data_IF_518918020085
#
_entry.id   IF_518918020085
#
_cell.length_a   1.000
_cell.length_b   1.000
_cell.length_c   1.000
_cell.angle_alpha   90.00
_cell.angle_beta   90.00
_cell.angle_gamma   90.00
#
_symmetry.space_group_name_H-M   'P 1'
#
loop_
_entity.id
_entity.type
_entity.pdbx_description
1 polymer ?
#
# COMPACT_ATOMS: atom_id res chain seq x y z
N UNK A 1 -3.52 -10.24 -33.45
CA UNK A 1 -3.97 -11.04 -32.17
C UNK A 1 -3.05 -12.11 -31.73
N UNK A 2 -1.66 -11.37 -30.69
CA UNK A 2 -1.57 -12.54 -30.12
C UNK A 2 -2.09 -13.28 -28.82
N UNK A 3 -2.79 -14.45 -29.14
CA UNK A 3 -3.07 -14.90 -27.71
C UNK A 3 -2.21 -14.58 -26.19
N UNK A 4 -2.90 -14.31 -25.72
CA UNK A 4 -2.26 -14.36 -24.15
C UNK A 4 -1.67 -15.91 -23.90
N UNK A 5 -0.50 -15.64 -23.40
CA UNK A 5 0.02 -16.78 -22.92
C UNK A 5 -1.07 -17.76 -21.64
N UNK A 6 -0.79 -19.22 -22.05
CA UNK A 6 -2.04 -19.83 -20.94
C UNK A 6 -1.56 -19.73 -19.31
N UNK A 7 -2.29 -19.19 -18.47
CA UNK A 7 -2.28 -19.17 -17.79
C UNK A 7 -1.51 -20.68 -16.54
N UNK A 8 -0.39 -20.31 -16.06
CA UNK A 8 0.33 -21.87 -15.26
C UNK A 8 -0.14 -21.64 -13.75
N UNK A 9 -1.12 -22.56 -13.28
CA UNK A 9 -1.48 -22.55 -12.43
C UNK A 9 -0.71 -24.21 -11.33
N UNK A 10 -0.09 -24.48 -10.35
CA UNK A 10 0.55 -25.04 -9.77
C UNK A 10 -0.27 -26.14 -9.28
N UNK A 11 0.11 -27.84 -9.88
CA UNK A 11 -0.85 -28.66 -9.80
C UNK A 11 -0.57 -28.96 -7.93
N UNK A 12 -1.06 -28.37 -7.22
CA UNK A 12 -0.36 -28.64 -5.71
C UNK A 12 -1.94 -28.36 -4.92
N UNK A 13 -1.96 -28.96 -3.71
CA UNK A 13 -3.20 -28.58 -3.01
C UNK A 13 -3.71 -27.30 -2.32
N UNK A 14 -4.92 -26.73 -1.94
CA UNK A 14 -4.75 -25.58 -1.59
C UNK A 14 -5.72 -25.87 -0.42
N UNK A 15 -5.27 -25.22 0.72
CA UNK A 15 -5.11 -25.38 2.06
C UNK A 15 -5.86 -24.23 3.14
N UNK A 16 -7.11 -24.70 3.56
CA UNK A 16 -7.75 -23.42 3.96
C UNK A 16 -7.82 -23.74 5.64
N UNK A 17 -7.46 -22.64 6.79
CA UNK A 17 -7.50 -23.29 8.23
C UNK A 17 -8.75 -23.23 8.77
N UNK A 18 -9.36 -24.43 9.46
CA UNK A 18 -10.25 -24.50 10.19
C UNK A 18 -10.39 -24.29 12.10
N UNK A 19 -11.30 -24.32 12.94
CA UNK A 19 -11.25 -24.95 14.27
C UNK A 19 -11.22 -26.06 14.49
N UNK A 20 -9.14 -26.34 14.47
CA UNK A 20 -9.20 -27.97 14.77
C UNK A 20 -9.28 -28.89 13.70
N UNK A 21 -9.35 -28.22 12.40
CA UNK A 21 -9.19 -29.00 10.92
C UNK A 21 -9.48 -28.11 9.76
N UNK A 22 -8.34 -28.55 9.10
CA UNK A 22 -7.96 -28.17 7.47
C UNK A 22 -9.34 -28.30 6.26
N UNK A 23 -9.63 -27.22 5.71
CA UNK A 23 -10.09 -27.82 4.21
C UNK A 23 -9.15 -28.02 3.30
N UNK A 24 -9.16 -29.00 2.87
CA UNK A 24 -7.81 -29.17 1.48
C UNK A 24 -9.26 -29.01 0.13
N UNK A 25 -8.72 -28.69 -0.68
CA UNK A 25 -9.16 -28.83 -2.10
C UNK A 25 -7.38 -29.14 -3.02
N UNK A 26 -7.75 -30.52 -3.85
CA UNK A 26 -6.49 -30.96 -4.23
C UNK A 26 -6.38 -30.83 -5.77
N UNK A 27 -5.74 -31.12 -6.49
CA UNK A 27 -5.52 -30.84 -8.01
C UNK A 27 -6.65 -31.81 -9.03
N UNK A 28 -7.06 -32.89 -8.30
CA UNK A 28 -7.85 -34.05 -8.94
C UNK A 28 -9.47 -33.78 -8.79
N UNK A 29 -9.80 -32.72 -7.68
CA UNK A 29 -10.94 -32.18 -7.81
C UNK A 29 -11.56 -32.39 -6.43
N UNK A 30 -10.60 -33.57 -5.98
CA UNK A 30 -11.30 -33.93 -4.33
C UNK A 30 -11.35 -32.91 -3.36
N UNK A 31 -12.39 -33.18 -2.37
CA UNK A 31 -12.59 -31.77 -1.28
C UNK A 31 -12.52 -32.66 -0.23
N UNK A 32 -11.85 -32.47 1.17
CA UNK A 32 -11.64 -33.60 1.79
C UNK A 32 -11.32 -32.45 3.35
N UNK A 33 -11.56 -32.95 4.04
CA UNK A 33 -11.30 -32.49 5.97
C UNK A 33 -10.51 -32.84 6.32
N UNK A 34 -8.99 -32.38 6.97
CA UNK A 34 -7.74 -33.04 7.36
C UNK A 34 -7.90 -33.00 8.39
N UNK A 35 -7.05 -33.86 9.87
CA UNK A 35 -6.74 -33.47 10.48
C UNK A 35 -5.43 -32.51 10.73
N UNK A 36 -4.66 -32.21 11.87
CA UNK A 36 -3.95 -30.96 11.83
C UNK A 36 -2.62 -31.71 11.40
N UNK A 37 -2.11 -33.10 11.88
CA UNK A 37 -1.08 -34.00 11.47
C UNK A 37 -1.15 -34.26 10.01
N UNK A 38 -2.21 -34.57 9.32
CA UNK A 38 -2.36 -34.59 7.78
C UNK A 38 -1.94 -33.55 7.10
N UNK A 39 -2.98 -32.40 7.52
CA UNK A 39 -2.32 -31.06 6.79
C UNK A 39 -1.30 -30.78 7.52
N UNK A 40 -0.57 -30.63 8.13
CA UNK A 40 0.61 -30.54 7.88
C UNK A 40 1.87 -31.43 7.60
N UNK A 41 1.81 -32.20 7.22
CA UNK A 41 2.99 -33.09 6.51
C UNK A 41 2.19 -32.54 5.06
N UNK A 42 1.04 -32.32 4.56
CA UNK A 42 0.90 -31.89 2.95
C UNK A 42 1.75 -30.36 3.36
N UNK A 43 1.22 -29.53 3.92
CA UNK A 43 1.99 -27.89 3.74
C UNK A 43 3.46 -28.06 3.81
N UNK A 44 4.46 -29.21 3.96
CA UNK A 44 5.84 -29.28 4.12
C UNK A 44 6.19 -29.89 3.29
N UNK A 45 5.16 -30.86 2.49
CA UNK A 45 5.82 -31.62 1.51
C UNK A 45 5.30 -31.01 -0.47
N UNK A 46 4.03 -30.50 -0.18
CA UNK A 46 3.74 -29.80 -1.66
C UNK A 46 3.62 -28.42 -2.24
N UNK A 47 4.08 -27.54 -0.89
CA UNK A 47 4.33 -26.24 -0.91
C UNK A 47 2.38 -25.42 -1.15
N UNK A 48 1.80 -25.68 -0.59
CA UNK A 48 0.16 -25.99 -1.05
C UNK A 48 -0.07 -24.34 -1.21
N UNK A 49 -0.94 -23.74 -2.25
CA UNK A 49 -2.09 -22.82 -2.62
C UNK A 49 -2.58 -22.27 -0.64
N UNK A 50 -1.83 -21.44 -0.44
CA UNK A 50 -2.92 -20.83 0.68
C UNK A 50 -3.40 -19.43 1.07
N UNK A 51 -3.59 -18.76 1.98
CA UNK A 51 -3.33 -17.29 2.20
C UNK A 51 -3.30 -17.36 4.10
N UNK A 52 -1.85 -16.78 3.72
CA UNK A 52 -1.72 -16.20 5.21
C UNK A 52 -0.69 -17.96 5.65
N UNK A 53 0.51 -18.42 4.99
CA UNK A 53 0.99 -19.36 5.90
C UNK A 53 1.54 -19.58 6.79
N UNK A 54 1.80 -18.47 7.38
CA UNK A 54 2.53 -18.00 8.81
C UNK A 54 1.02 -18.20 10.01
N UNK A 55 -0.02 -17.81 9.52
CA UNK A 55 -1.07 -18.24 10.52
C UNK A 55 -1.38 -19.43 10.15
N UNK A 56 -1.84 -20.07 8.72
CA UNK A 56 -1.93 -21.26 8.68
C UNK A 56 -0.73 -22.33 9.79
N UNK A 57 0.50 -21.65 9.60
CA UNK A 57 1.19 -22.55 10.19
C UNK A 57 0.92 -22.44 11.65
N UNK A 58 1.12 -21.95 12.58
CA UNK A 58 0.45 -21.51 13.87
C UNK A 58 -0.49 -22.31 14.00
N UNK A 59 -1.94 -22.07 13.35
CA UNK A 59 -2.80 -22.86 13.85
C UNK A 59 -2.71 -24.29 13.62
N UNK A 60 -2.07 -24.62 12.98
CA UNK A 60 -1.09 -26.27 12.64
C UNK A 60 -0.32 -26.55 13.93
N UNK A 61 0.12 -25.74 14.74
CA UNK A 61 1.59 -26.21 15.30
C UNK A 61 2.62 -26.59 14.70
N UNK A 62 3.20 -26.23 13.70
CA UNK A 62 4.11 -26.44 12.80
C UNK A 62 5.60 -24.86 12.70
N UNK A 63 6.66 -25.43 12.13
CA UNK A 63 7.49 -24.41 11.76
C UNK A 63 6.51 -23.98 10.84
N UNK A 64 7.46 -22.54 10.02
CA UNK A 64 7.06 -22.47 8.62
C UNK A 64 7.21 -23.33 7.52
N UNK A 65 7.03 -22.35 6.88
CA UNK A 65 6.95 -23.62 5.33
C UNK A 65 6.83 -22.84 4.38
N UNK A 66 7.46 -23.33 3.43
CA UNK A 66 7.48 -22.28 1.97
C UNK A 66 5.83 -22.64 0.95
N UNK A 67 5.05 -22.07 0.45
CA UNK A 67 4.18 -22.14 0.02
C UNK A 67 3.56 -21.03 -1.18
N UNK A 68 2.87 -21.66 -1.88
CA UNK A 68 2.01 -20.91 -2.99
C UNK A 68 1.11 -19.72 -1.83
N UNK A 69 1.72 -18.72 -1.63
CA UNK A 69 1.23 -17.98 -0.53
C UNK A 69 -0.01 -16.26 -1.76
N UNK A 70 -1.10 -16.33 -1.57
CA UNK A 70 -1.84 -15.69 -2.29
C UNK A 70 -1.52 -14.17 -2.02
N UNK A 71 -1.07 -14.19 -0.74
CA UNK A 71 -0.89 -12.58 0.04
C UNK A 71 0.45 -12.21 -0.86
N UNK A 72 1.68 -13.24 -1.13
CA UNK A 72 2.32 -13.32 -1.82
C UNK A 72 1.89 -12.48 -3.40
N UNK A 73 1.54 -13.35 -3.78
CA UNK A 73 0.89 -12.84 -4.97
C UNK A 73 0.47 -11.59 -5.25
N UNK A 74 -0.74 -11.30 -3.97
CA UNK A 74 -1.92 -10.21 -4.23
C UNK A 74 -0.63 -8.91 -4.35
N UNK A 75 0.28 -8.96 -3.23
CA UNK A 75 1.32 -7.80 -3.30
C UNK A 75 2.04 -7.84 -4.14
N UNK A 76 2.36 -8.82 -4.55
CA UNK A 76 2.98 -8.70 -6.22
C UNK A 76 2.19 -8.16 -7.42
N UNK A 77 1.18 -8.31 -7.46
CA UNK A 77 0.21 -7.69 -8.74
C UNK A 77 -0.19 -6.38 -8.46
N UNK A 78 -0.78 -6.45 -7.31
CA UNK A 78 -1.56 -4.96 -7.26
C UNK A 78 -0.84 -4.42 -5.69
N UNK A 79 0.54 -3.96 -5.85
CA UNK A 79 1.24 -3.27 -4.93
C UNK A 79 0.66 -1.97 -4.58
N UNK A 80 0.85 -1.23 -3.07
CA UNK A 80 -0.07 -0.25 -2.76
C UNK A 80 -1.22 -0.22 -2.70
N UNK A 81 -1.72 -1.55 -2.61
CA UNK A 81 -3.55 -2.28 -1.99
C UNK A 81 -3.78 -2.60 -1.13
N UNK A 82 -4.87 -2.37 -0.15
CA UNK A 82 -5.24 -3.11 1.52
C UNK A 82 -5.57 -4.35 0.48
N UNK A 83 -5.87 -5.49 1.54
CA UNK A 83 -6.82 -6.35 1.47
C UNK A 83 -7.03 -7.32 2.80
N UNK A 84 -8.52 -7.64 3.03
CA UNK A 84 -8.37 -8.67 4.03
C UNK A 84 -8.01 -10.17 3.96
N UNK A 85 -6.61 -10.56 4.86
CA UNK A 85 -5.93 -11.20 4.69
C UNK A 85 -6.31 -12.83 5.24
N UNK A 86 -7.47 -13.02 4.17
CA UNK A 86 -8.47 -14.21 3.88
C UNK A 86 -8.84 -14.81 2.76
N UNK A 87 -8.97 -15.80 2.76
CA UNK A 87 -10.14 -16.04 0.86
C UNK A 87 -11.20 -15.26 0.94
N UNK A 88 -12.10 -15.28 1.77
CA UNK A 88 -12.78 -14.55 1.60
C UNK A 88 -12.98 -12.86 1.17
N UNK A 89 -11.99 -12.69 2.03
CA UNK A 89 -11.39 -11.02 1.79
C UNK A 89 -10.81 -10.62 0.22
N UNK A 90 -10.05 -11.88 0.05
CA UNK A 90 -9.47 -11.80 -1.25
C UNK A 90 -10.85 -12.13 -2.47
N UNK A 91 -11.79 -12.78 -2.37
CA UNK A 91 -12.70 -13.04 -2.89
C UNK A 91 -13.59 -11.71 -3.06
N UNK A 92 -14.11 -11.28 -1.78
CA UNK A 92 -14.46 -9.47 -2.65
C UNK A 92 -14.15 -8.54 -2.78
N UNK A 93 -12.59 -8.67 -2.50
CA UNK A 93 -11.80 -7.60 -3.04
C UNK A 93 -11.91 -8.13 -4.64
N UNK A 94 -12.05 -9.51 -4.79
CA UNK A 94 -11.58 -9.47 -6.86
C UNK A 94 -13.27 -9.30 -7.40
N UNK A 95 -14.58 -9.79 -6.66
CA UNK A 95 -15.32 -9.47 -6.93
C UNK A 95 -15.96 -10.86 -7.48
N UNK A 96 -15.33 -11.59 -7.07
CA UNK A 96 -15.88 -13.37 -6.98
C UNK A 96 -16.71 -14.58 -5.84
N UNK A 97 -17.26 -14.90 -6.06
CA UNK A 97 -18.37 -15.43 -5.26
C UNK A 97 -17.62 -15.60 -3.72
N UNK A 98 -18.47 -15.39 -3.05
CA UNK A 98 -18.30 -15.44 -1.19
C UNK A 98 -18.31 -16.91 -1.03
N UNK A 99 -16.95 -17.59 -0.53
CA UNK A 99 -17.55 -18.90 -0.05
C UNK A 99 -18.32 -19.21 0.91
N UNK A 100 -18.86 -20.43 1.18
CA UNK A 100 -20.25 -20.53 1.92
C UNK A 100 -20.02 -20.99 3.19
N UNK A 101 -18.50 -22.04 3.17
CA UNK A 101 -17.70 -22.94 4.13
C UNK A 101 -16.16 -22.80 3.88
N UNK A 102 -15.52 -23.40 4.40
CA UNK A 102 -14.27 -23.73 4.61
C UNK A 102 -13.71 -24.75 3.20
N UNK A 103 -14.53 -25.47 2.68
CA UNK A 103 -14.40 -26.61 1.61
C UNK A 103 -14.09 -25.38 0.02
N UNK A 104 -15.25 -24.61 -0.02
CA UNK A 104 -15.84 -23.19 -0.74
C UNK A 104 -14.62 -22.46 -0.95
N UNK A 105 -14.21 -22.11 0.18
CA UNK A 105 -12.83 -21.81 0.73
C UNK A 105 -11.63 -21.99 -0.49
N UNK A 106 -11.88 -23.20 0.00
CA UNK A 106 -9.96 -24.17 -0.36
C UNK A 106 -10.51 -23.69 -1.71
N UNK A 107 -11.37 -24.57 -2.75
CA UNK A 107 -11.66 -24.45 -4.01
C UNK A 107 -11.30 -23.44 -4.37
N UNK A 108 -11.99 -22.12 -3.67
CA UNK A 108 -11.64 -20.49 -4.52
C UNK A 108 -10.24 -20.31 -4.24
N UNK A 109 -9.37 -21.05 -4.07
CA UNK A 109 -7.89 -20.21 -3.79
C UNK A 109 -7.24 -20.46 -4.65
N UNK A 110 -7.23 -21.51 -5.64
CA UNK A 110 -7.08 -21.88 -7.35
C UNK A 110 -7.72 -20.34 -8.32
N UNK A 111 -8.96 -20.36 -8.19
CA UNK A 111 -9.54 -19.39 -8.95
C UNK A 111 -8.66 -17.87 -8.49
N UNK A 112 -8.94 -17.27 -7.37
CA UNK A 112 -7.98 -16.27 -6.74
C UNK A 112 -6.65 -16.47 -7.14
N UNK A 113 -6.28 -17.64 -7.58
CA UNK A 113 -4.77 -17.24 -7.89
C UNK A 113 -4.93 -17.25 -9.85
N UNK A 114 -5.89 -17.49 -10.39
CA UNK A 114 -5.86 -17.42 -11.81
C UNK A 114 -6.40 -15.92 -12.16
N UNK A 115 -7.10 -15.15 -10.79
CA UNK A 115 -7.84 -13.60 -11.68
C UNK A 115 -6.52 -12.88 -11.62
N UNK A 116 -5.19 -12.97 -10.05
CA UNK A 116 -4.41 -11.99 -10.07
C UNK A 116 -3.81 -12.44 -11.28
N UNK A 117 -3.08 -13.75 -11.67
CA UNK A 117 -2.28 -13.85 -12.96
C UNK A 117 -2.86 -13.54 -13.87
N UNK A 118 -4.05 -13.73 -14.13
CA UNK A 118 -4.70 -12.46 -15.46
C UNK A 118 -4.41 -11.36 -15.56
N UNK A 119 -4.86 -10.50 -14.43
CA UNK A 119 -4.22 -8.67 -14.19
C UNK A 119 -3.01 -8.78 -14.70
N UNK A 120 -1.84 -9.85 -14.52
CA UNK A 120 -0.31 -9.40 -15.24
C UNK A 120 0.08 -9.25 -16.66
N UNK A 121 -1.14 -10.15 -17.35
CA UNK A 121 -1.27 -9.87 -18.78
C UNK A 121 -1.71 -8.61 -19.29
N UNK A 122 -2.25 -7.97 -18.30
CA UNK A 122 -2.71 -6.50 -19.22
C UNK A 122 -1.58 -5.71 -18.64
N UNK A 123 -0.63 -5.57 -18.09
CA UNK A 123 0.36 -4.72 -17.58
C UNK A 123 0.40 -3.84 -18.82
N UNK A 124 0.93 -2.22 -18.46
CA UNK A 124 1.56 -1.48 -19.74
C UNK A 124 2.91 -1.89 -19.53
N UNK A 125 3.83 -1.40 -21.13
CA UNK A 125 5.35 -2.31 -21.11
C UNK A 125 5.99 -1.27 -19.59
N UNK A 126 5.97 -0.38 -19.06
CA UNK A 126 6.43 -0.25 -17.92
C UNK A 126 6.76 -0.87 -16.99
N UNK A 127 5.68 -0.91 -16.68
CA UNK A 127 4.85 -2.17 -15.49
C UNK A 127 4.97 -3.53 -15.46
N UNK A 128 5.29 -3.74 -16.65
CA UNK A 128 5.76 -5.29 -17.24
C UNK A 128 7.27 -5.28 -17.17
N UNK A 129 8.05 -4.90 -17.16
CA UNK A 129 9.29 -4.84 -17.44
C UNK A 129 9.52 -5.10 -16.12
N UNK A 130 9.27 -4.04 -14.92
CA UNK A 130 9.93 -3.56 -13.78
C UNK A 130 9.03 -4.87 -12.85
N UNK A 131 7.64 -5.63 -12.98
CA UNK A 131 7.19 -7.23 -12.82
C UNK A 131 8.59 -8.22 -13.29
N UNK A 132 8.44 -7.93 -14.75
CA UNK A 132 9.40 -8.93 -14.95
C UNK A 132 10.72 -9.52 -14.59
N UNK A 133 11.34 -8.20 -14.44
CA UNK A 133 12.73 -7.88 -13.55
C UNK A 133 13.04 -8.40 -11.86
N UNK A 134 11.78 -8.02 -11.04
CA UNK A 134 11.33 -8.42 -9.92
C UNK A 134 11.12 -10.13 -9.78
N UNK A 135 10.11 -10.92 -10.86
CA UNK A 135 10.13 -11.54 -10.50
C UNK A 135 11.08 -12.87 -10.50
N UNK A 136 12.02 -12.50 -11.78
CA UNK A 136 13.12 -13.30 -11.78
C UNK A 136 14.02 -13.29 -10.63
N UNK A 137 14.16 -11.89 -10.04
CA UNK A 137 15.06 -11.90 -8.62
C UNK A 137 14.31 -13.02 -7.57
N UNK A 138 12.90 -12.64 -7.30
CA UNK A 138 12.01 -13.36 -6.46
C UNK A 138 12.11 -15.20 -6.92
N UNK A 139 12.19 -15.72 -8.35
CA UNK A 139 12.09 -17.15 -8.28
C UNK A 139 13.52 -17.28 -8.19
N UNK A 140 14.35 -16.66 -8.84
CA UNK A 140 16.07 -17.19 -8.05
C UNK A 140 15.79 -17.35 -6.51
N UNK A 141 15.35 -16.54 -5.68
CA UNK A 141 15.26 -16.70 -4.50
C UNK A 141 14.38 -17.65 -3.71
N UNK A 142 13.75 -18.68 -4.83
CA UNK A 142 13.00 -19.96 -4.41
C UNK A 142 11.63 -19.74 -4.04
N UNK A 143 10.96 -18.60 -4.82
CA UNK A 143 9.56 -17.67 -4.74
C UNK A 143 8.52 -18.73 -5.41
N UNK A 144 7.90 -19.16 -5.10
CA UNK A 144 6.72 -20.36 -5.09
C UNK A 144 6.24 -20.43 -6.43
N UNK A 145 5.48 -19.02 -6.41
CA UNK A 145 4.41 -18.78 -7.67
C UNK A 145 5.29 -17.93 -9.06
N UNK A 146 6.82 -18.08 -8.61
CA UNK A 146 7.95 -17.15 -9.49
C UNK A 146 7.76 -18.10 -11.12
N UNK A 147 7.32 -19.38 -11.19
CA UNK A 147 7.24 -19.99 -12.46
C UNK A 147 6.23 -19.67 -13.15
N UNK A 148 5.01 -19.83 -12.12
CA UNK A 148 3.71 -18.89 -12.99
C UNK A 148 3.82 -17.82 -13.25
N UNK A 149 4.11 -16.64 -12.73
CA UNK A 149 4.42 -15.12 -12.67
C UNK A 149 5.40 -15.07 -13.78
N UNK A 150 6.58 -15.87 -13.96
CA UNK A 150 7.37 -15.83 -15.52
C UNK A 150 6.77 -16.15 -16.47
N UNK A 151 5.72 -17.52 -16.47
CA UNK A 151 5.37 -17.76 -17.71
C UNK A 151 4.24 -16.71 -18.08
N UNK A 152 3.19 -15.90 -17.01
CA UNK A 152 2.19 -15.05 -17.42
C UNK A 152 2.93 -13.91 -18.20
N UNK A 153 4.07 -13.41 -17.80
CA UNK A 153 4.73 -12.15 -18.07
C UNK A 153 5.54 -12.58 -19.39
N UNK A 154 5.16 -13.77 -19.95
CA UNK A 154 6.15 -14.41 -21.38
C UNK A 154 7.64 -14.77 -21.38
N UNK A 155 8.33 -14.76 -19.88
CA UNK A 155 9.59 -15.15 -19.63
C UNK A 155 9.66 -15.98 -20.70
N UNK A 156 10.91 -16.38 -21.24
CA UNK A 156 10.76 -17.96 -21.94
C UNK A 156 12.83 -18.06 -21.46
N UNK A 157 13.05 -18.95 -21.64
CA UNK A 157 14.83 -19.67 -21.34
C UNK A 157 14.80 -19.58 -20.13
N UNK A 158 16.10 -19.58 -20.03
CA UNK A 158 17.20 -19.97 -18.47
C UNK A 158 17.45 -18.52 -17.34
N UNK A 159 17.10 -18.26 -16.50
CA UNK A 159 17.16 -17.38 -15.55
C UNK A 159 18.27 -16.54 -15.91
N UNK A 160 18.04 -15.38 -15.87
CA UNK A 160 19.95 -14.49 -16.19
C UNK A 160 20.74 -14.63 -15.05
N UNK A 161 21.96 -14.23 -15.05
CA UNK A 161 23.12 -14.59 -14.16
C UNK A 161 22.62 -13.15 -12.97
N UNK A 162 23.41 -13.59 -12.11
CA UNK A 162 23.37 -13.14 -10.77
C UNK A 162 23.31 -11.38 -11.00
N UNK A 163 24.44 -10.82 -11.76
CA UNK A 163 24.17 -9.36 -11.52
C UNK A 163 23.19 -9.14 -11.89
N UNK A 164 22.85 -9.50 -13.61
CA UNK A 164 21.52 -9.22 -14.22
C UNK A 164 20.31 -9.42 -13.22
N UNK A 165 20.50 -10.31 -12.75
CA UNK A 165 19.24 -10.15 -11.49
C UNK A 165 18.92 -8.65 -10.65
N UNK A 166 19.35 -8.53 -10.31
CA UNK A 166 19.37 -7.41 -9.16
C UNK A 166 19.09 -6.24 -9.62
N UNK A 167 19.68 -6.24 -11.14
CA UNK A 167 18.85 -4.71 -12.08
C UNK A 167 17.11 -4.55 -11.98
N UNK A 168 16.73 -5.70 -11.71
CA UNK A 168 14.96 -5.64 -11.25
C UNK A 168 14.46 -4.80 -10.36
N UNK A 169 15.66 -4.84 -9.36
CA UNK A 169 14.80 -4.41 -7.99
C UNK A 169 15.49 -3.13 -7.53
N UNK A 170 16.64 -2.68 -8.74
CA UNK A 170 17.38 -1.34 -8.20
C UNK A 170 16.10 -0.31 -8.72
N UNK A 171 15.25 -0.28 -7.31
CA UNK A 171 13.78 0.78 -7.99
C UNK A 171 14.36 2.03 -8.07
N UNK A 172 16.02 2.80 -7.12
CA UNK A 172 16.56 3.82 -7.57
C UNK A 172 16.72 4.31 -9.01
N UNK A 173 17.18 3.47 -9.56
CA UNK A 173 17.22 4.03 -11.25
C UNK A 173 16.02 4.39 -11.82
N UNK A 174 14.88 4.72 -11.11
CA UNK A 174 13.37 4.38 -11.98
C UNK A 174 12.38 5.64 -11.31
N UNK A 175 12.92 6.11 -10.24
CA UNK A 175 12.25 6.72 -9.49
C UNK A 175 12.50 8.50 -10.14
N UNK A 176 11.38 9.14 -9.78
CA UNK A 176 12.16 10.58 -10.41
C UNK A 176 13.50 11.29 -9.54
N UNK A 177 14.58 11.82 -10.39
CA UNK A 177 15.73 12.42 -9.54
C UNK A 177 14.75 14.06 -9.05
N UNK A 178 14.88 14.13 -7.80
CA UNK A 178 14.67 14.78 -7.24
C UNK A 178 15.86 16.35 -6.87
N UNK A 179 15.80 17.42 -7.98
CA UNK A 179 16.46 18.61 -7.90
C UNK A 179 15.79 19.41 -7.01
N UNK A 180 17.20 20.32 -6.25
CA UNK A 180 16.66 21.47 -5.21
C UNK A 180 16.12 22.32 -6.00
N UNK A 181 15.59 22.83 -6.24
CA UNK A 181 14.70 24.46 -6.45
C UNK A 181 14.81 25.33 -6.08
N UNK A 182 15.27 26.25 -6.49
CA UNK A 182 15.66 27.66 -5.09
C UNK A 182 13.75 28.08 -4.69
N UNK A 183 14.13 28.45 -3.62
CA UNK A 183 13.04 28.28 -2.91
C UNK A 183 11.97 29.64 -3.37
N UNK A 184 10.63 29.08 -3.23
CA UNK A 184 9.57 29.66 -3.93
C UNK A 184 9.56 31.07 -3.24
N UNK A 185 8.94 31.89 -4.05
CA UNK A 185 9.19 33.60 -3.45
C UNK A 185 8.31 33.84 -1.93
N UNK A 186 8.44 34.92 -1.02
CA UNK A 186 7.82 34.69 -0.22
C UNK A 186 6.29 34.46 -0.78
N UNK A 187 4.86 33.99 -0.01
CA UNK A 187 3.69 34.04 -0.12
C UNK A 187 3.17 35.18 0.17
N UNK A 188 2.02 35.24 -0.54
CA UNK A 188 1.00 36.53 -0.46
C UNK A 188 0.36 36.88 1.02
N UNK A 189 -0.30 38.02 1.43
CA UNK A 189 -0.61 37.93 2.51
C UNK A 189 -2.58 38.59 2.51
N UNK A 190 -2.95 38.23 1.17
CA UNK A 190 -4.32 38.48 0.69
C UNK A 190 -5.22 37.67 1.93
N UNK A 191 -6.06 38.85 2.37
CA UNK A 191 -6.81 37.99 3.20
C UNK A 191 -8.26 37.06 2.37
N UNK A 192 -8.40 36.33 3.44
CA UNK A 192 -9.68 35.03 3.43
C UNK A 192 -11.17 35.73 3.68
N UNK A 193 -12.07 36.19 3.11
CA UNK A 193 -13.36 36.61 3.13
C UNK A 193 -14.06 35.54 3.61
N UNK A 194 -14.79 35.46 4.75
CA UNK A 194 -16.28 34.86 5.49
C UNK A 194 -17.22 34.09 4.56
N UNK A 195 -17.54 34.99 3.47
CA UNK A 195 -18.25 34.47 2.67
C UNK A 195 -17.30 33.10 1.30
N UNK A 196 -16.09 33.81 1.20
CA UNK A 196 -15.55 33.02 0.48
C UNK A 196 -15.43 31.60 1.03
N UNK A 197 -15.25 31.55 2.57
CA UNK A 197 -14.82 30.27 2.68
C UNK A 197 -16.10 29.68 3.37
N UNK A 198 -17.24 29.97 3.78
CA UNK A 198 -18.22 29.22 3.31
C UNK A 198 -19.13 28.76 2.16
N UNK A 199 -18.49 29.80 1.23
CA UNK A 199 -18.92 29.12 -0.18
C UNK A 199 -17.72 28.09 -0.25
N UNK A 200 -16.40 27.61 -0.09
CA UNK A 200 -15.66 26.81 -0.16
C UNK A 200 -16.20 25.48 0.49
N UNK A 201 -16.10 25.91 1.90
CA UNK A 201 -16.75 24.55 2.60
C UNK A 201 -18.13 23.89 1.76
N UNK A 202 -19.16 24.89 1.72
CA UNK A 202 -20.66 24.19 0.99
C UNK A 202 -19.66 23.51 -0.43
N UNK A 203 -18.76 23.89 -1.44
CA UNK A 203 -18.62 23.11 -2.04
C UNK A 203 -17.62 21.67 -1.81
N UNK A 204 -17.26 22.19 -0.59
CA UNK A 204 -16.36 20.62 0.07
C UNK A 204 -17.54 19.54 0.33
N UNK A 205 -18.76 20.10 1.22
CA UNK A 205 -19.74 19.58 1.55
C UNK A 205 -20.26 18.39 0.51
N UNK A 206 -20.40 19.31 -0.64
CA UNK A 206 -21.31 18.85 -1.72
C UNK A 206 -22.74 18.64 -2.02
N UNK A 207 -23.84 18.40 -3.13
CA UNK A 207 -25.11 18.93 -2.66
C UNK A 207 -25.95 17.86 -2.06
N UNK A 208 -26.45 17.74 -1.16
CA UNK A 208 -27.38 16.68 -0.61
C UNK A 208 -27.20 16.96 1.29
N UNK A 209 -25.56 17.80 1.47
CA UNK A 209 -25.42 17.93 2.75
C UNK A 209 -26.32 18.66 3.75
N UNK A 210 -26.65 18.52 4.96
CA UNK A 210 -26.93 18.53 5.82
C UNK A 210 -26.27 19.91 6.21
N UNK A 211 -27.44 21.20 6.11
CA UNK A 211 -27.18 22.69 6.55
C UNK A 211 -26.71 22.51 7.92
N UNK A 212 -25.70 22.50 8.34
CA UNK A 212 -25.04 23.06 9.79
C UNK A 212 -24.20 24.60 9.63
N UNK A 213 -25.29 25.43 10.65
CA UNK A 213 -24.85 26.53 10.37
C UNK A 213 -24.14 27.22 11.53
N UNK A 214 -23.56 25.88 12.83
CA UNK A 214 -22.75 25.98 13.52
C UNK A 214 -21.30 26.04 12.79
N UNK A 215 -21.27 25.14 11.40
CA UNK A 215 -19.92 24.79 10.76
C UNK A 215 -19.38 25.91 10.53
N UNK A 216 -20.30 26.54 9.79
CA UNK A 216 -20.09 27.75 8.29
C UNK A 216 -19.68 29.09 9.47
N UNK A 217 -20.86 29.17 10.82
CA UNK A 217 -19.85 30.02 11.51
C UNK A 217 -18.26 30.06 12.40
N UNK A 218 -18.08 28.69 12.63
CA UNK A 218 -16.59 28.24 12.49
C UNK A 218 -16.03 28.57 11.64
N UNK A 219 -16.00 27.80 10.59
CA UNK A 219 -15.25 28.40 9.17
C UNK A 219 -14.99 29.78 9.10
N UNK A 220 -15.66 30.97 9.49
CA UNK A 220 -16.03 32.34 9.13
C UNK A 220 -15.23 32.52 10.34
N UNK A 221 -15.17 32.29 11.27
CA UNK A 221 -14.41 32.57 12.61
C UNK A 221 -13.25 32.20 12.28
N UNK A 222 -12.52 30.80 11.78
CA UNK A 222 -11.05 31.12 11.06
C UNK A 222 -10.62 31.37 10.05
N UNK A 223 -11.73 32.57 9.64
CA UNK A 223 -10.92 33.07 8.38
C UNK A 223 -10.00 34.69 9.32
N UNK A 224 -10.09 34.93 10.47
CA UNK A 224 -9.64 35.68 11.17
C UNK A 224 -7.64 35.21 11.30
N UNK A 225 -7.45 34.12 11.65
CA UNK A 225 -6.18 33.68 11.51
C UNK A 225 -5.40 34.01 10.21
N UNK A 226 -6.21 33.95 9.07
CA UNK A 226 -5.27 34.46 7.56
C UNK A 226 -5.90 35.97 7.13
N UNK A 227 -6.25 36.32 8.15
CA UNK A 227 -5.80 37.98 8.07
C UNK A 227 -4.32 38.37 7.74
N UNK A 228 -4.27 39.29 7.01
CA UNK A 228 -2.60 39.69 7.31
C UNK A 228 -2.69 40.76 8.15
N UNK A 229 -0.94 40.21 8.49
CA UNK A 229 -0.30 40.34 10.23
C UNK A 229 -0.42 42.25 9.96
N UNK A 230 -0.71 43.16 10.96
CA UNK A 230 -0.70 44.47 11.02
C UNK A 230 1.06 44.58 11.94
N UNK A 231 1.80 43.94 12.41
CA UNK A 231 3.02 43.96 13.19
C UNK A 231 3.78 43.03 12.89
N UNK A 232 5.26 42.94 13.18
CA UNK A 232 6.39 41.93 13.14
C UNK A 232 5.86 40.75 14.50
N UNK A 233 5.98 39.73 14.46
CA UNK A 233 6.11 38.61 15.91
C UNK A 233 4.50 38.82 16.19
N UNK A 234 3.51 39.42 15.79
CA UNK A 234 2.09 39.56 16.04
C UNK A 234 1.33 38.39 15.23
N UNK A 235 1.01 36.99 15.48
CA UNK A 235 0.10 36.32 14.50
C UNK A 235 -1.08 36.79 14.95
N UNK A 236 -2.30 36.86 14.31
CA UNK A 236 -3.76 36.37 13.89
C UNK A 236 -3.45 34.93 14.42
N UNK A 237 -4.62 34.74 15.80
CA UNK A 237 -4.51 33.63 16.54
C UNK A 237 -6.39 33.64 16.66
N UNK A 238 -7.15 32.28 16.23
CA UNK A 238 -8.20 31.90 16.52
C UNK A 238 -7.77 30.78 17.79
N UNK A 239 -8.70 31.03 18.72
CA UNK A 239 -8.97 29.87 19.65
C UNK A 239 -10.66 29.63 19.72
N UNK A 240 -11.36 28.41 18.93
CA UNK A 240 -12.32 27.97 18.70
C UNK A 240 -12.62 26.52 19.07
N UNK A 241 -13.48 26.55 20.04
CA UNK A 241 -14.24 25.34 20.35
C UNK A 241 -15.10 24.53 19.50
N UNK A 242 -15.43 23.62 18.74
CA UNK A 242 -15.93 22.99 18.17
C UNK A 242 -16.08 21.56 18.71
N UNK A 243 -17.60 21.21 19.17
CA UNK A 243 -17.79 19.96 19.77
C UNK A 243 -17.75 18.68 18.62
N UNK A 244 -17.79 17.58 18.78
CA UNK A 244 -17.97 16.45 18.13
C UNK A 244 -18.85 15.84 17.14
N UNK A 245 -18.58 15.66 15.59
CA UNK A 245 -19.01 15.37 14.76
C UNK A 245 -19.86 16.78 14.50
N UNK A 246 -19.32 18.11 14.87
CA UNK A 246 -19.66 19.37 14.19
C UNK A 246 -18.99 19.83 12.69
N UNK A 247 -18.20 18.59 12.02
CA UNK A 247 -17.10 18.67 10.78
C UNK A 247 -16.53 19.74 10.93
N UNK A 248 -15.99 19.78 12.26
CA UNK A 248 -14.33 20.58 12.52
C UNK A 248 -13.24 20.97 11.48
N UNK A 249 -13.08 19.86 10.92
CA UNK A 249 -11.84 18.91 9.89
C UNK A 249 -12.12 19.94 8.75
N UNK A 250 -13.53 20.15 8.19
CA UNK A 250 -13.67 21.11 6.92
C UNK A 250 -13.70 22.39 7.08
N UNK A 251 -14.51 22.98 8.47
CA UNK A 251 -14.41 23.92 8.71
C UNK A 251 -13.13 24.77 8.69
N UNK A 252 -12.17 24.10 9.25
CA UNK A 252 -10.84 24.72 8.93
C UNK A 252 -10.15 24.35 7.34
N UNK A 253 -10.23 23.47 6.97
CA UNK A 253 -9.58 23.30 5.66
C UNK A 253 -10.63 24.41 4.81
N UNK A 254 -11.64 24.65 4.63
CA UNK A 254 -12.33 25.60 3.73
C UNK A 254 -11.58 26.71 3.89
N UNK A 255 -11.28 27.67 4.61
CA UNK A 255 -10.33 29.36 4.66
C UNK A 255 -8.86 28.63 4.58
N UNK A 256 -8.10 27.40 4.79
CA UNK A 256 -6.74 27.36 4.58
C UNK A 256 -6.43 27.18 3.10
N UNK A 257 -7.40 26.23 2.69
CA UNK A 257 -7.22 25.75 1.51
C UNK A 257 -7.29 27.26 0.37
N UNK A 258 -8.39 27.98 0.81
CA UNK A 258 -8.43 29.49 0.11
C UNK A 258 -7.22 30.28 -0.01
N UNK A 259 -6.61 30.25 1.39
CA UNK A 259 -5.16 31.10 1.65
C UNK A 259 -4.77 30.54 0.90
N UNK A 260 -4.14 29.47 0.77
CA UNK A 260 -2.98 28.26 0.46
C UNK A 260 -3.09 29.05 -1.61
N UNK A 261 -4.53 28.65 -1.78
CA UNK A 261 -4.57 29.40 -3.52
C UNK A 261 -4.38 30.59 -3.68
N UNK A 262 -4.96 31.52 -2.78
CA UNK A 262 -4.79 32.97 -2.98
C UNK A 262 -3.11 33.19 -3.05
N UNK A 263 -2.53 32.71 -2.07
CA UNK A 263 -1.56 33.41 -1.15
C UNK A 263 0.14 32.53 -1.84
N UNK A 264 -0.05 31.33 -2.77
CA UNK A 264 0.49 30.65 -2.82
C UNK A 264 1.34 29.98 -1.88
N UNK A 265 0.81 30.23 -0.70
CA UNK A 265 1.19 29.50 0.25
C UNK A 265 1.39 28.40 0.90
N UNK A 266 2.01 27.78 1.73
CA UNK A 266 1.50 26.42 2.54
C UNK A 266 1.06 26.38 3.74
N UNK A 267 0.01 25.79 4.19
CA UNK A 267 -0.77 25.72 5.22
C UNK A 267 -0.34 24.49 5.92
N UNK A 268 -0.24 24.78 7.08
CA UNK A 268 0.55 23.53 8.46
C UNK A 268 -1.04 23.10 8.95
N UNK A 269 -1.48 22.04 8.73
CA UNK A 269 -2.27 21.53 9.82
C UNK A 269 -1.61 20.02 10.50
N UNK A 270 -1.50 20.61 12.35
CA UNK A 270 -0.65 19.73 13.17
C UNK A 270 -2.18 19.12 14.21
N UNK A 271 -1.64 17.71 14.48
CA UNK A 271 -2.89 16.77 14.98
C UNK A 271 -2.20 15.61 15.98
N UNK A 272 -2.70 15.57 16.78
CA UNK A 272 -2.32 14.58 17.95
C UNK A 272 -1.80 13.10 17.87
N UNK A 273 -2.90 12.44 16.71
CA UNK A 273 -2.06 10.82 16.22
C UNK A 273 -2.24 10.60 14.80
N UNK A 274 -1.79 10.36 14.41
CA UNK A 274 -1.36 9.74 12.96
C UNK A 274 -2.88 8.73 12.42
N UNK A 275 -3.65 8.65 13.71
CA UNK A 275 -4.99 8.08 12.95
C UNK A 275 -5.82 9.29 12.63
N UNK A 276 -5.51 10.72 13.00
CA UNK A 276 -6.22 11.68 13.26
C UNK A 276 -5.10 12.34 11.61
N UNK A 277 -4.47 12.26 11.33
CA UNK A 277 -3.35 12.52 9.97
C UNK A 277 -4.21 11.89 9.24
N UNK A 278 -4.20 10.77 8.79
CA UNK A 278 -4.90 9.94 8.07
C UNK A 278 -6.49 10.16 7.70
N UNK A 279 -7.18 10.68 9.11
CA UNK A 279 -8.77 11.35 8.99
C UNK A 279 -8.93 12.55 7.90
N UNK A 280 -7.77 13.19 8.40
CA UNK A 280 -7.54 14.63 7.47
C UNK A 280 -7.31 14.18 6.35
N UNK A 281 -5.92 13.78 5.84
CA UNK A 281 -5.83 13.10 4.65
C UNK A 281 -7.22 13.05 3.90
N UNK A 282 -7.91 12.14 4.51
CA UNK A 282 -8.80 11.19 3.80
C UNK A 282 -10.29 12.18 3.29
N UNK A 283 -9.94 13.56 4.14
CA UNK A 283 -11.26 14.73 4.22
C UNK A 283 -10.69 15.35 3.14
N UNK A 284 -9.52 15.28 2.52
CA UNK A 284 -9.02 16.50 2.13
C UNK A 284 -9.08 15.56 0.47
N UNK A 285 -9.67 14.66 0.37
CA UNK A 285 -9.95 13.83 -0.68
C UNK A 285 -11.36 14.44 -1.52
N UNK A 286 -12.28 15.15 -1.04
CA UNK A 286 -13.25 16.41 -0.94
C UNK A 286 -12.49 17.98 -1.72
N UNK A 287 -11.78 18.03 -0.97
CA UNK A 287 -10.46 19.26 -2.03
C UNK A 287 -10.15 18.91 -3.23
N UNK A 288 -9.36 17.68 -3.51
CA UNK A 288 -8.37 16.94 -4.41
C UNK A 288 -8.71 16.15 -5.04
N UNK A 289 -9.89 15.44 -5.40
CA UNK A 289 -11.23 14.57 -5.78
C UNK A 289 -9.44 13.63 -7.03
N UNK A 290 -8.79 14.31 -7.56
CA UNK A 290 -7.75 13.73 -8.54
C UNK A 290 -6.61 13.48 -7.34
N UNK A 291 -6.27 12.37 -8.00
CA UNK A 291 -5.35 11.53 -6.65
C UNK A 291 -3.76 12.06 -7.06
N UNK A 292 -4.01 12.15 -8.44
CA UNK A 292 -2.25 12.79 -8.89
C UNK A 292 -1.80 14.09 -8.35
N UNK A 293 -3.62 15.11 -8.79
CA UNK A 293 -3.13 16.29 -8.09
C UNK A 293 -3.11 16.68 -6.59
N UNK A 294 -3.61 15.52 -5.69
CA UNK A 294 -3.62 15.48 -4.14
C UNK A 294 -2.10 15.45 -4.27
N UNK A 295 -1.81 14.48 -5.12
CA UNK A 295 -0.25 13.96 -4.70
C UNK A 295 0.83 15.27 -4.89
N UNK A 296 0.23 16.31 -5.62
CA UNK A 296 1.15 17.24 -6.11
C UNK A 296 0.80 18.36 -4.64
N UNK A 297 -0.18 18.46 -4.32
CA UNK A 297 -0.71 19.22 -3.08
C UNK A 297 -0.79 19.34 -1.69
N UNK A 298 -0.77 17.96 -1.19
CA UNK A 298 -1.00 17.72 0.12
C UNK A 298 0.51 16.67 0.21
N UNK A 299 0.91 17.22 1.15
CA UNK A 299 1.98 15.86 2.17
C UNK A 299 1.72 15.60 3.19
N UNK A 300 1.87 14.02 3.61
CA UNK A 300 1.51 14.23 5.39
C UNK A 300 3.44 13.81 5.65
N UNK A 301 3.58 14.43 6.68
CA UNK A 301 4.81 14.34 7.61
C UNK A 301 4.65 13.60 8.43
N UNK A 302 5.30 12.74 8.70
CA UNK A 302 5.81 11.78 10.02
C UNK A 302 7.58 12.02 10.18
N UNK A 303 7.90 10.68 11.53
CA UNK A 303 9.26 10.95 11.50
C UNK A 303 9.64 9.72 10.58
N UNK A 304 11.26 10.09 10.03
CA UNK A 304 11.81 9.30 9.09
C UNK A 304 11.48 7.88 9.43
N UNK A 305 11.48 7.44 10.95
CA UNK A 305 11.21 5.72 10.95
C UNK A 305 10.21 5.27 10.46
N UNK A 306 9.49 6.53 10.13
CA UNK A 306 7.70 5.63 8.73
C UNK A 306 8.01 5.29 8.01
N UNK A 307 9.15 6.09 6.88
CA UNK A 307 8.99 5.82 5.89
C UNK A 307 10.21 5.21 5.14
N UNK A 308 10.19 4.53 4.32
CA UNK A 308 10.91 3.26 3.33
C UNK A 308 12.80 4.40 3.24
N UNK A 309 13.99 3.82 3.62
CA UNK A 309 14.75 4.38 3.60
C UNK A 309 15.28 3.93 2.03
N UNK A 310 15.65 4.70 0.88
CA UNK A 310 16.09 3.97 -0.32
C UNK A 310 17.43 3.24 -0.28
N UNK A 311 18.35 4.00 0.63
CA UNK A 311 19.71 3.73 0.87
C UNK A 311 19.49 2.24 1.18
N UNK A 312 18.62 1.79 2.61
CA UNK A 312 18.68 0.68 3.04
C UNK A 312 18.04 -0.52 2.26
N UNK A 313 17.46 0.19 1.30
CA UNK A 313 16.67 -0.67 0.60
C UNK A 313 17.55 -1.02 -0.53
N UNK A 314 18.37 -0.51 -0.85
CA UNK A 314 19.90 -0.69 -1.76
C UNK A 314 20.90 -1.68 -1.29
N UNK A 315 21.09 -1.27 0.34
CA UNK A 315 21.87 -2.09 0.65
C UNK A 315 21.71 -3.42 0.77
N UNK A 316 20.58 -3.63 1.17
CA UNK A 316 19.46 -4.76 1.35
C UNK A 316 19.82 -5.65 -0.06
N UNK A 317 19.25 -5.19 -1.22
CA UNK A 317 19.08 -5.55 -2.30
C UNK A 317 21.06 -6.25 -2.98
N UNK A 318 21.77 -5.21 -2.51
CA UNK A 318 23.06 -5.64 -2.67
C UNK A 318 23.56 -6.83 -1.81
N UNK A 319 23.03 -7.21 -0.61
CA UNK A 319 23.32 -8.36 0.27
C UNK A 319 22.96 -9.55 -0.05
N UNK A 320 21.77 -9.54 -1.26
CA UNK A 320 21.25 -10.65 -1.52
C UNK A 320 21.90 -12.03 -1.99
N UNK A 321 23.67 -11.62 -2.41
CA UNK A 321 24.43 -12.52 -2.94
C UNK A 321 24.67 -13.33 -1.83
N UNK A 322 24.55 -12.96 -0.39
CA UNK A 322 24.48 -13.69 0.80
C UNK A 322 23.69 -14.03 1.61
N UNK A 323 22.46 -13.37 1.18
CA UNK A 323 21.33 -13.62 1.77
C UNK A 323 19.86 -14.29 0.82
N UNK A 324 19.93 -15.32 -0.35
CA UNK A 324 19.30 -15.46 -1.31
C UNK A 324 17.71 -15.66 -0.75
N UNK A 325 16.96 -15.90 0.29
CA UNK A 325 15.85 -15.70 0.73
C UNK A 325 15.03 -14.93 0.70
N UNK A 326 16.53 -13.47 1.00
CA UNK A 326 15.75 -12.50 1.06
C UNK A 326 14.69 -11.91 -0.31
N UNK A 327 15.56 -12.62 -1.48
CA UNK A 327 14.41 -12.06 -2.85
C UNK A 327 13.20 -11.53 -2.73
N UNK A 328 12.33 -12.91 -2.10
CA UNK A 328 11.22 -12.73 -1.98
C UNK A 328 11.07 -11.29 -1.52
N UNK A 329 10.93 -10.96 -0.27
CA UNK A 329 10.61 -9.36 0.42
C UNK A 329 11.03 -8.52 -0.17
N UNK A 330 11.94 -8.44 -1.06
CA UNK A 330 13.13 -7.32 -1.33
C UNK A 330 12.45 -7.24 -3.03
N UNK A 331 11.50 -8.22 -3.47
CA UNK A 331 10.83 -8.14 -4.74
C UNK A 331 9.72 -7.33 -4.36
N UNK A 332 8.89 -7.96 -3.30
CA UNK A 332 7.48 -7.05 -2.58
C UNK A 332 7.51 -5.66 -2.20
N UNK A 333 8.77 -5.47 -1.82
CA UNK A 333 9.22 -3.60 -1.27
C UNK A 333 9.20 -3.25 -2.85
N UNK A 334 10.42 -3.85 -3.54
CA UNK A 334 10.65 -3.13 -5.04
C UNK A 334 9.26 -2.63 -5.80
N UNK A 335 8.44 -3.80 -6.17
CA UNK A 335 7.31 -3.41 -6.36
C UNK A 335 6.35 -2.43 -5.62
N UNK A 336 6.18 -2.48 -4.30
CA UNK A 336 5.64 -1.51 -3.75
C UNK A 336 6.11 -0.31 -3.62
N UNK A 337 7.12 -0.03 -3.61
CA UNK A 337 8.01 1.20 -3.46
C UNK A 337 8.02 2.29 -4.92
N UNK A 338 7.90 1.42 -5.95
CA UNK A 338 7.60 2.06 -7.06
C UNK A 338 5.83 2.29 -7.14
N UNK A 339 5.01 1.86 -6.46
CA UNK A 339 3.42 2.03 -6.65
C UNK A 339 2.90 2.75 -5.44
N UNK A 340 3.85 2.93 -4.17
CA UNK A 340 3.42 4.14 -3.09
C UNK A 340 3.11 5.59 -3.69
N UNK A 341 2.27 5.98 -2.87
CA UNK A 341 2.06 7.26 -2.98
C UNK A 341 3.45 7.96 -2.04
N UNK A 342 3.86 7.83 -0.84
CA UNK A 342 4.73 8.46 -0.31
C UNK A 342 5.74 7.68 0.39
N UNK A 343 5.76 6.64 -0.18
CA UNK A 343 6.65 5.27 1.02
C UNK A 343 6.44 5.36 2.33
N UNK A 344 5.18 5.61 2.84
CA UNK A 344 4.86 5.54 4.16
C UNK A 344 4.86 3.79 4.45
N UNK A 345 5.42 3.11 5.10
CA UNK A 345 5.49 1.85 6.12
C UNK A 345 4.52 1.96 6.93
N UNK A 346 4.20 2.68 7.63
CA UNK A 346 3.22 2.78 8.82
C UNK A 346 1.63 3.73 8.71
N UNK A 347 0.92 2.76 8.32
CA UNK A 347 -0.32 3.46 8.47
C UNK A 347 -0.89 3.82 6.62
N UNK A 348 -0.39 4.23 5.71
CA UNK A 348 -0.29 4.34 4.30
C UNK A 348 -0.96 3.13 3.37
N UNK A 349 -0.02 2.70 2.33
CA UNK A 349 -0.74 2.15 1.40
C UNK A 349 -0.01 0.45 1.45
N UNK A 350 1.11 0.52 2.76
CA UNK A 350 1.67 -0.58 2.91
C UNK A 350 0.87 -1.41 3.69
N UNK A 351 0.42 -2.94 3.05
CA UNK A 351 -0.02 -3.75 3.91
C UNK A 351 0.41 -3.98 5.14
N UNK A 352 -0.24 -3.64 6.11
CA UNK A 352 0.23 -4.22 7.45
C UNK A 352 0.62 -5.70 7.57
N UNK A 353 -0.31 -6.65 7.17
CA UNK A 353 0.11 -8.17 6.82
C UNK A 353 1.42 -8.69 6.58
N UNK A 354 1.75 -8.04 5.42
CA UNK A 354 3.16 -8.26 4.70
C UNK A 354 4.48 -7.97 5.25
N UNK A 355 4.65 -7.38 6.35
CA UNK A 355 5.84 -7.40 7.22
C UNK A 355 5.83 -8.33 8.29
N UNK A 356 4.25 -9.20 8.62
CA UNK A 356 3.99 -9.95 9.31
C UNK A 356 5.14 -11.41 8.35
N UNK A 357 3.91 -11.67 7.35
CA UNK A 357 4.68 -12.42 6.12
C UNK A 357 5.82 -12.46 5.64
N UNK A 358 6.74 -11.64 5.19
CA UNK A 358 8.11 -11.56 5.13
C UNK A 358 9.17 -11.43 6.15
N UNK A 359 8.50 -10.73 6.95
CA UNK A 359 9.55 -10.58 8.23
C UNK A 359 10.09 -8.62 8.12
N UNK A 360 9.72 -8.09 9.53
CA UNK A 360 10.07 -7.45 10.11
C UNK A 360 11.45 -6.27 9.23
N UNK A 361 12.41 -7.35 9.18
CA UNK A 361 13.59 -7.13 8.75
C UNK A 361 14.44 -6.13 7.55
N UNK A 362 12.90 -6.84 6.27
CA UNK A 362 13.31 -6.54 5.26
C UNK A 362 12.24 -6.03 5.17
N UNK A 363 11.08 -5.54 6.03
CA UNK A 363 10.51 -4.46 5.33
C UNK A 363 10.51 -3.04 6.07
N UNK A 364 9.39 -3.46 7.78
CA UNK A 364 9.91 -2.03 8.73
C UNK A 364 10.84 -1.42 8.96
N UNK A 365 11.80 -2.58 9.06
CA UNK A 365 13.52 -2.33 9.20
C UNK A 365 14.18 -1.82 8.49
N UNK A 366 13.88 -1.64 7.19
CA UNK A 366 14.45 -0.68 6.14
C UNK A 366 14.22 0.69 5.92
N UNK A 367 13.13 1.26 7.21
CA UNK A 367 13.28 2.81 7.83
C UNK A 367 14.61 3.35 8.44
N UNK A 368 14.49 4.15 8.09
CA UNK A 368 15.60 5.29 8.89
C UNK A 368 15.86 5.68 10.17
N UNK A 369 15.75 4.77 11.50
CA UNK A 369 16.12 4.88 12.37
C UNK A 369 17.58 5.60 13.11
N UNK A 370 18.23 5.73 12.42
CA UNK A 370 19.66 6.14 12.69
C UNK A 370 20.19 7.49 12.40
N UNK A 371 19.60 8.13 11.56
CA UNK A 371 19.47 9.66 10.71
C UNK A 371 20.76 9.37 9.80
N UNK A 372 21.70 8.23 9.89
CA UNK A 372 22.57 7.67 8.83
C UNK A 372 21.72 8.28 7.26
N UNK A 373 20.61 8.24 7.00
CA UNK A 373 20.08 8.66 5.77
C UNK A 373 20.57 10.33 5.82
N UNK A 374 21.46 11.31 5.17
CA UNK A 374 21.08 12.53 5.12
C UNK A 374 20.29 13.01 3.89
N UNK A 375 19.50 12.34 3.06
CA UNK A 375 18.50 12.39 2.38
C UNK A 375 17.17 12.25 2.75
N UNK A 376 16.76 12.23 3.82
CA UNK A 376 15.31 12.31 4.09
C UNK A 376 14.18 12.78 3.17
N UNK A 377 13.66 12.59 2.33
CA UNK A 377 12.17 13.26 1.58
C UNK A 377 11.58 13.69 2.87
#
# INVERSE_FOLDING_TARGET
MTMPPPLLLPEVPALVAGSGTVAAAFPDGTLETLDSGEAGRIARTSKPIVVHRLNLAARLKIDGFAAHDLLELFAFVRPAQSCLPSPEGLCALLGLDKPKDRLDAALALPEIAKHLLSELSGLNPRAHAIALGCAVAMTKGGWPWGPSVLATLGHQGELPHRANTLAGLKVWERLAEWCDHAPPPPPGSAPVSANAARQRLAELLGPGSEDRPQQADYASAACFAFQPRKMEDAPNAVLAEAGTGTGKTLGYVAPASLWAEINEGTVWISTYTRHLQRQIDGELDRLYPDPDEKARRVVVRKGRENYLCLLNLEEAVQSLASHPDDAVALGLMARWCLATRDGDLVGGDFPGWLADLVGRNRTLGLADRRGECIFSS
#
